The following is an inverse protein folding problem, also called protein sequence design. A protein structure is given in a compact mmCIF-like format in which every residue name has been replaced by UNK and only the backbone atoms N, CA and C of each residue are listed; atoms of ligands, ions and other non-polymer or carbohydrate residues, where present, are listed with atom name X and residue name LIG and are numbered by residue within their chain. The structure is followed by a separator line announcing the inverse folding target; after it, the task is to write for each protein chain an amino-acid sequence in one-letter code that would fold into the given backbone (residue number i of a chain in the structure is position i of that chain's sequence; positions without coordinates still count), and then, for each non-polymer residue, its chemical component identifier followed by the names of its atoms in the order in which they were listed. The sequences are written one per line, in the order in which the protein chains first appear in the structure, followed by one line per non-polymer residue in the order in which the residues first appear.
data_IF_317862449114
#
_entry.id   IF_317862449114
#
_cell.length_a   1.000
_cell.length_b   1.000
_cell.length_c   1.000
_cell.angle_alpha   90.00
_cell.angle_beta   90.00
_cell.angle_gamma   90.00
#
_symmetry.space_group_name_H-M   'P 1'
#
loop_
_entity.id
_entity.type
_entity.pdbx_description
1 polymer ?
#
# COMPACT_ATOMS: atom_id res chain seq x y z
N UNK A 1 -11.04 22.92 -17.19
CA UNK A 1 -10.37 21.70 -16.13
C UNK A 1 -11.62 20.38 -15.86
N UNK A 2 -11.49 19.60 -16.73
CA UNK A 2 -13.24 18.75 -16.81
C UNK A 2 -13.19 18.16 -15.57
N UNK A 3 -14.32 17.91 -14.64
CA UNK A 3 -14.59 17.11 -13.54
C UNK A 3 -14.00 15.99 -14.06
N UNK A 4 -13.53 14.77 -12.93
CA UNK A 4 -12.67 13.68 -14.04
C UNK A 4 -14.22 12.98 -13.70
N UNK A 5 -14.98 13.31 -12.60
CA UNK A 5 -16.58 12.67 -12.44
C UNK A 5 -15.74 11.33 -11.30
N UNK A 6 -14.55 11.39 -10.31
CA UNK A 6 -14.34 10.46 -9.79
C UNK A 6 -15.36 9.98 -8.70
N UNK A 7 -15.02 8.82 -7.80
CA UNK A 7 -16.69 8.57 -7.12
C UNK A 7 -16.38 7.27 -6.74
N UNK A 8 -16.38 7.05 -5.30
CA UNK A 8 -15.78 5.86 -4.17
C UNK A 8 -15.95 4.37 -5.24
N UNK A 9 -17.31 4.32 -5.51
CA UNK A 9 -17.87 3.38 -6.27
C UNK A 9 -17.20 2.74 -7.45
N UNK A 10 -16.62 3.77 -8.31
CA UNK A 10 -15.68 3.25 -9.49
C UNK A 10 -14.78 3.35 -9.49
N UNK A 11 -13.54 4.17 -8.01
CA UNK A 11 -12.61 3.60 -7.71
C UNK A 11 -12.18 2.66 -7.42
N UNK A 12 -13.46 1.90 -6.39
CA UNK A 12 -13.89 0.38 -6.09
C UNK A 12 -13.36 -0.31 -7.06
N UNK A 13 -14.59 -0.08 -8.27
CA UNK A 13 -14.91 -1.05 -9.15
C UNK A 13 -13.25 -0.92 -9.96
N UNK A 14 -11.75 0.05 -10.39
CA UNK A 14 -11.16 0.16 -10.80
C UNK A 14 -9.64 -0.62 -9.91
N UNK A 15 -10.16 -0.50 -8.62
CA UNK A 15 -9.52 -1.44 -7.44
C UNK A 15 -9.55 -3.10 -7.35
N UNK A 16 -10.54 -3.19 -7.93
CA UNK A 16 -11.64 -4.87 -8.02
C UNK A 16 -10.76 -5.25 -9.35
N UNK A 17 -10.91 -4.34 -10.51
CA UNK A 17 -10.27 -5.06 -11.45
C UNK A 17 -8.91 -5.57 -11.79
N UNK A 18 -8.08 -4.54 -11.26
CA UNK A 18 -6.59 -4.69 -11.02
C UNK A 18 -6.08 -5.59 -9.94
N UNK A 19 -6.43 -6.07 -8.94
CA UNK A 19 -7.01 -6.77 -8.20
C UNK A 19 -6.79 -8.32 -8.62
N UNK A 20 -8.06 -8.16 -9.19
CA UNK A 20 -8.45 -9.72 -10.06
C UNK A 20 -7.36 -10.09 -11.23
N UNK A 21 -7.04 -8.77 -11.88
CA UNK A 21 -5.77 -9.33 -12.71
C UNK A 21 -4.13 -9.65 -12.15
N UNK A 22 -4.47 -9.36 -11.02
CA UNK A 22 -2.51 -10.38 -9.95
C UNK A 22 -3.25 -11.33 -9.58
N UNK A 23 -4.33 -11.67 -9.66
CA UNK A 23 -5.04 -12.90 -8.70
C UNK A 23 -5.10 -12.60 -7.43
N UNK A 24 -5.23 -10.99 -6.92
CA UNK A 24 -5.46 -11.30 -5.15
C UNK A 24 -7.33 -11.18 -5.55
N UNK A 25 -8.09 -12.41 -4.45
CA UNK A 25 -8.80 -12.18 -3.91
C UNK A 25 -9.06 -11.63 -3.25
N UNK A 26 -10.24 -10.90 -2.33
CA UNK A 26 -10.75 -9.69 -1.41
C UNK A 26 -11.12 -11.17 -0.77
N UNK A 27 -10.62 -10.92 0.82
CA UNK A 27 -11.56 -11.38 1.92
C UNK A 27 -12.47 -10.76 2.69
N UNK A 28 -11.75 -9.43 3.18
CA UNK A 28 -11.94 -8.15 3.46
C UNK A 28 -11.85 -6.83 2.96
N UNK A 29 -12.91 -6.20 2.87
CA UNK A 29 -13.06 -4.59 1.85
C UNK A 29 -13.57 -3.66 3.06
N UNK A 30 -13.08 -2.50 3.08
CA UNK A 30 -13.33 -1.28 4.33
C UNK A 30 -13.95 -0.46 3.23
N UNK A 31 -14.49 0.56 3.04
CA UNK A 31 -14.53 1.69 2.24
C UNK A 31 -14.59 2.62 3.86
N UNK A 32 -14.17 3.92 3.92
CA UNK A 32 -14.26 4.81 4.74
C UNK A 32 -14.78 6.41 3.80
N UNK A 33 -15.84 6.81 3.77
CA UNK A 33 -16.37 7.96 2.81
C UNK A 33 -16.41 9.44 4.22
N UNK A 34 -15.49 9.16 5.01
CA UNK A 34 -15.21 10.34 6.29
C UNK A 34 -14.05 10.87 6.03
N UNK A 35 -13.55 10.54 5.02
CA UNK A 35 -12.00 11.23 5.10
C UNK A 35 -11.72 12.20 4.26
N UNK A 36 -12.06 13.41 5.06
CA UNK A 36 -12.41 14.98 4.42
C UNK A 36 -13.17 14.96 2.98
N UNK A 37 -12.59 15.35 1.82
CA UNK A 37 -13.44 15.25 0.17
C UNK A 37 -13.61 14.41 -0.57
N UNK A 38 -12.66 13.39 0.61
CA UNK A 38 -12.76 11.86 -0.63
C UNK A 38 -12.51 10.69 0.50
N UNK A 39 -12.00 9.85 0.12
CA UNK A 39 -12.33 8.15 0.90
C UNK A 39 -10.59 7.15 1.23
N UNK A 40 -10.66 6.49 2.21
CA UNK A 40 -9.93 5.20 2.43
C UNK A 40 -10.56 3.89 2.20
N UNK A 41 -9.95 3.36 1.05
CA UNK A 41 -10.45 1.86 0.96
C UNK A 41 -9.32 0.83 1.37
N UNK A 42 -9.38 0.25 2.21
CA UNK A 42 -8.62 -1.14 2.78
C UNK A 42 -9.34 -2.54 2.31
N UNK A 43 -8.75 -3.30 1.59
CA UNK A 43 -8.88 -4.60 1.01
C UNK A 43 -7.61 -5.58 1.37
N UNK A 44 -8.24 -6.67 2.13
CA UNK A 44 -7.33 -7.39 2.51
C UNK A 44 -7.22 -8.69 2.00
N UNK A 45 -6.71 -9.64 1.50
CA UNK A 45 -6.43 -11.14 0.87
C UNK A 45 -5.89 -11.71 1.57
N UNK A 46 -5.88 -13.38 1.20
CA UNK A 46 -4.69 -14.47 2.17
C UNK A 46 -3.61 -13.88 1.86
N UNK A 47 -3.45 -13.69 0.38
CA UNK A 47 -1.68 -13.16 0.15
C UNK A 47 -1.75 -12.26 0.37
N UNK A 48 -2.17 -10.82 0.61
CA UNK A 48 -1.77 -9.47 0.89
C UNK A 48 -2.77 -8.53 0.84
N UNK A 49 -2.56 -7.35 0.80
CA UNK A 49 -3.85 -5.73 1.23
C UNK A 49 -3.33 -4.95 0.15
N UNK A 50 -4.33 -4.25 -0.24
CA UNK A 50 -4.67 -2.98 -0.40
C UNK A 50 -5.12 -2.11 0.14
N UNK A 51 -4.50 -0.44 0.25
CA UNK A 51 -4.92 0.30 0.66
C UNK A 51 -4.76 1.36 0.04
N UNK A 52 -6.13 1.95 -0.43
CA UNK A 52 -6.02 3.55 -1.33
C UNK A 52 -6.50 4.71 -0.82
N UNK A 53 -5.96 5.75 -1.01
CA UNK A 53 -6.87 7.00 -0.49
C UNK A 53 -7.10 7.58 -1.59
N UNK A 54 -8.11 8.33 -1.73
CA UNK A 54 -8.43 9.54 -2.52
C UNK A 54 -8.51 10.90 -1.79
N UNK A 55 -7.51 11.72 -2.56
CA UNK A 55 -8.10 13.22 -1.94
C UNK A 55 -9.64 14.00 -2.20
N UNK A 56 -10.55 13.53 -2.52
CA UNK A 56 -11.81 13.87 -3.17
C UNK A 56 -11.93 14.72 -4.49
N UNK A 57 -10.58 14.47 -4.83
CA UNK A 57 -10.33 15.52 -6.17
C UNK A 57 -9.46 14.52 -7.49
N UNK A 58 -8.29 14.89 -7.84
CA UNK A 58 -7.38 13.95 -8.90
C UNK A 58 -6.52 13.56 -8.21
N UNK A 59 -6.40 13.14 -6.82
CA UNK A 59 -4.92 12.64 -6.26
C UNK A 59 -5.52 11.29 -5.79
N UNK A 60 -5.13 10.04 -6.29
CA UNK A 60 -4.98 8.99 -5.82
C UNK A 60 -3.88 8.21 -5.44
N UNK A 61 -3.77 7.88 -3.87
CA UNK A 61 -2.88 6.89 -3.55
C UNK A 61 -2.91 5.89 -3.82
N UNK A 62 -2.29 4.66 -4.33
CA UNK A 62 -2.28 3.34 -3.64
C UNK A 62 -1.35 2.68 -3.44
N UNK A 63 -1.31 2.33 -1.63
CA UNK A 63 -0.32 1.36 -1.75
C UNK A 63 -0.57 -0.33 -1.79
N UNK A 64 0.15 -1.14 -2.04
CA UNK A 64 -0.36 -2.36 -2.44
C UNK A 64 0.74 -3.36 -1.69
N UNK A 65 0.85 -4.59 -1.31
CA UNK A 65 1.88 -5.47 -0.98
C UNK A 65 0.72 -6.94 -1.35
N UNK A 66 1.96 -7.97 -2.09
CA UNK A 66 1.40 -9.19 -2.50
C UNK A 66 2.62 -10.04 -1.91
N UNK A 67 2.29 -11.43 -1.66
CA UNK A 67 3.22 -12.29 -1.48
C UNK A 67 4.05 -13.04 -3.60
N UNK A 68 2.95 -12.43 -4.33
CA UNK A 68 3.20 -13.33 -5.47
C UNK A 68 4.36 -12.25 -5.96
N UNK A 69 5.57 -12.88 -6.12
CA UNK A 69 6.62 -12.50 -6.84
C UNK A 69 6.66 -12.56 -8.17
N UNK A 70 5.85 -12.67 -8.91
CA UNK A 70 5.75 -13.13 -10.27
C UNK A 70 6.43 -11.73 -10.65
N UNK A 71 7.05 -11.97 -11.64
CA UNK A 71 7.86 -10.34 -12.89
C UNK A 71 6.96 -10.05 -13.82
N UNK A 72 6.50 -8.68 -12.99
CA UNK A 72 5.16 -8.38 -14.04
C UNK A 72 4.07 -7.82 -13.56
N UNK A 73 4.08 -8.78 -11.86
CA UNK A 73 2.76 -8.18 -11.20
C UNK A 73 2.74 -6.73 -10.88
N UNK A 74 3.22 -6.08 -10.62
CA UNK A 74 2.96 -4.53 -10.40
C UNK A 74 2.33 -3.86 -11.53
N UNK A 75 3.00 -3.63 -12.89
CA UNK A 75 3.03 -3.37 -14.20
C UNK A 75 1.36 -3.95 -14.69
N UNK A 76 1.05 -4.95 -14.63
CA UNK A 76 -0.15 -5.83 -14.72
C UNK A 76 -1.53 -5.00 -13.49
N UNK A 77 -1.33 -4.94 -12.50
CA UNK A 77 -1.86 -4.28 -11.44
C UNK A 77 -2.34 -3.09 -11.98
N UNK A 78 -1.54 -2.18 -12.14
CA UNK A 78 -1.50 -0.82 -12.94
C UNK A 78 -1.65 -0.56 -14.24
N UNK A 79 -1.35 -1.34 -15.09
CA UNK A 79 -2.02 -1.48 -16.36
C UNK A 79 -3.87 -1.52 -16.32
N UNK A 80 -3.90 -2.14 -15.48
CA UNK A 80 -5.30 -3.07 -15.35
C UNK A 80 -5.90 -1.25 -14.72
N UNK A 81 -5.93 -1.06 -13.77
CA UNK A 81 -6.07 0.07 -12.89
C UNK A 81 -6.14 1.10 -13.96
N UNK A 82 -5.53 1.86 -14.81
CA UNK A 82 -5.00 2.99 -15.46
C UNK A 82 -6.09 2.76 -16.48
N UNK A 83 -6.05 1.60 -17.22
CA UNK A 83 -7.50 1.48 -18.17
C UNK A 83 -8.80 0.82 -18.02
N UNK A 84 -9.01 0.91 -16.54
CA UNK A 84 -10.43 0.87 -15.80
C UNK A 84 -11.03 2.36 -15.96
N UNK A 85 -9.79 2.98 -15.12
CA UNK A 85 -10.33 4.48 -15.13
C UNK A 85 -10.30 5.18 -16.54
N UNK A 86 -10.42 4.31 -17.64
CA UNK A 86 -10.50 5.15 -18.81
C UNK A 86 -9.12 6.02 -19.37
N UNK A 87 -8.34 5.51 -18.87
CA UNK A 87 -7.07 6.36 -19.32
C UNK A 87 -6.46 7.86 -18.61
N UNK A 88 -7.86 7.98 -17.88
CA UNK A 88 -8.03 9.40 -17.24
C UNK A 88 -7.15 9.56 -16.27
N UNK A 89 -5.96 8.73 -15.13
CA UNK A 89 -5.41 8.61 -14.59
C UNK A 89 -4.02 8.52 -15.20
N UNK A 90 -2.89 8.91 -14.66
CA UNK A 90 -1.68 8.64 -15.08
C UNK A 90 -0.89 8.67 -13.49
N UNK A 91 0.22 7.84 -13.79
CA UNK A 91 1.42 7.33 -12.70
C UNK A 91 2.22 8.71 -12.46
N UNK A 92 1.89 9.27 -10.81
CA UNK A 92 2.68 10.86 -10.91
C UNK A 92 4.06 9.93 -10.13
N UNK A 93 3.83 9.37 -9.00
CA UNK A 93 5.38 8.68 -8.42
C UNK A 93 4.79 7.42 -8.06
N UNK A 94 6.04 6.14 -8.19
CA UNK A 94 6.11 4.87 -8.02
C UNK A 94 7.29 4.42 -7.07
N UNK A 95 7.15 3.71 -6.26
CA UNK A 95 8.43 3.24 -5.22
C UNK A 95 7.81 1.83 -5.14
N UNK A 96 8.66 1.16 -5.29
CA UNK A 96 8.72 -0.36 -4.83
C UNK A 96 9.71 -1.06 -3.95
N UNK A 97 9.22 -1.41 -2.82
CA UNK A 97 10.06 -1.24 -1.61
C UNK A 97 9.98 -2.59 -1.49
N UNK A 98 10.80 -3.73 -1.54
CA UNK A 98 11.26 -5.06 -1.35
C UNK A 98 11.23 -5.19 0.44
N UNK A 99 10.01 -6.35 0.83
CA UNK A 99 9.50 -6.40 1.82
C UNK A 99 10.46 -7.41 2.61
N UNK A 100 10.87 -7.71 3.27
CA UNK A 100 11.62 -8.84 4.04
C UNK A 100 13.05 -9.58 3.39
N UNK A 101 13.49 -8.63 2.12
CA UNK A 101 14.99 -8.59 1.44
C UNK A 101 16.17 -8.43 3.18
N UNK A 102 16.79 -9.22 3.71
CA UNK A 102 17.80 -9.22 4.79
C UNK A 102 16.56 -8.61 5.73
N UNK A 103 16.21 -9.91 6.56
CA UNK A 103 15.68 -9.60 7.96
C UNK A 103 16.65 -8.86 8.96
N UNK A 104 16.15 -8.00 10.04
CA UNK A 104 15.66 -8.32 11.39
C UNK A 104 15.23 -7.18 11.86
N UNK A 105 13.70 -7.64 12.67
CA UNK A 105 14.07 -6.61 14.16
C UNK A 105 13.54 -7.82 14.92
N UNK A 106 14.35 -8.43 15.55
CA UNK A 106 14.21 -9.23 17.02
C UNK A 106 15.19 -8.47 17.78
N UNK A 107 15.09 -8.12 19.00
CA UNK A 107 16.06 -7.53 19.71
C UNK A 107 16.16 -8.25 21.04
N UNK A 108 17.61 -8.14 21.56
CA UNK A 108 18.16 -8.10 23.24
C UNK A 108 18.02 -7.39 24.41
N UNK A 109 16.97 -8.16 25.58
CA UNK A 109 17.43 -9.59 25.76
C UNK A 109 18.32 -10.45 26.53
N UNK A 110 19.54 -10.83 26.28
CA UNK A 110 20.27 -11.24 24.81
C UNK A 110 19.93 -11.74 23.70
N UNK A 111 20.42 -12.24 22.48
CA UNK A 111 21.91 -12.68 22.24
C UNK A 111 22.67 -12.68 23.52
N UNK A 112 22.52 -13.29 24.41
CA UNK A 112 23.05 -13.66 26.02
C UNK A 112 23.48 -12.69 26.71
N UNK A 113 22.76 -12.79 28.19
CA UNK A 113 22.92 -11.49 29.34
C UNK A 113 24.37 -11.85 29.56
N UNK A 114 25.47 -12.37 29.47
CA UNK A 114 26.74 -12.80 30.28
C UNK A 114 27.61 -11.44 29.59
N UNK A 115 27.20 -11.07 28.05
CA UNK A 115 28.02 -9.92 26.97
C UNK A 115 28.03 -8.89 26.93
N UNK A 116 26.94 -8.06 27.91
CA UNK A 116 26.37 -6.90 27.92
C UNK A 116 27.83 -5.90 28.61
N UNK A 117 28.33 -5.37 27.75
CA UNK A 117 29.21 -3.80 28.61
C UNK A 117 28.33 -3.04 28.73
N UNK A 118 28.65 -2.48 29.79
CA UNK A 118 27.81 -1.74 30.65
C UNK A 118 27.92 -0.13 29.37
N UNK A 119 26.86 0.71 29.46
CA UNK A 119 27.15 2.18 28.53
C UNK A 119 26.36 3.14 29.94
N UNK A 120 27.08 4.25 29.88
CA UNK A 120 26.25 4.88 30.57
C UNK A 120 25.64 6.44 30.18
N UNK A 121 24.61 6.92 31.14
CA UNK A 121 23.81 7.86 30.60
C UNK A 121 23.92 8.89 29.96
N UNK A 122 24.74 9.44 29.25
CA UNK A 122 24.85 10.94 28.59
C UNK A 122 24.54 11.04 27.22
N UNK A 123 24.39 9.70 26.26
CA UNK A 123 24.33 10.02 24.89
C UNK A 123 23.12 9.92 24.27
N UNK A 124 21.81 10.18 25.36
CA UNK A 124 20.36 9.76 24.49
C UNK A 124 19.15 10.66 24.66
N UNK A 125 20.14 12.00 25.08
CA UNK A 125 19.28 13.31 25.18
C UNK A 125 19.16 14.42 23.97
N UNK A 126 20.19 13.92 23.07
CA UNK A 126 20.57 15.29 22.46
C UNK A 126 19.96 15.13 20.68
N UNK A 127 18.71 15.02 20.67
CA UNK A 127 18.05 14.74 19.12
C UNK A 127 16.70 14.83 19.41
#
# INVERSE_FOLDING_TARGET
VDDLGLDTAKILSYLNDAMTSIGLESIVTKNYEDVGDGALILTVSSEGYVTLVWDGREHISVNFFTENEEIGTPEKFVKTFLKSSGEKLQIGLRDDQPRGVNRVINFPSDMDPRFRKPCSAQEFFAR
#
